data_IF_699287485324
#
_entry.id   IF_699287485324
#
_cell.length_a   1.000
_cell.length_b   1.000
_cell.length_c   1.000
_cell.angle_alpha   90.00
_cell.angle_beta   90.00
_cell.angle_gamma   90.00
#
_symmetry.space_group_name_H-M   'P 1'
#
loop_
_entity.id
_entity.type
_entity.pdbx_description
1 polymer ?
#
# COMPACT_ATOMS: atom_id res chain seq x y z
N UNK A 1 -11.05 -17.97 8.58
CA UNK A 1 -10.31 -18.81 8.23
C UNK A 1 -10.50 -20.14 8.69
N UNK A 2 -10.71 -21.18 7.57
CA UNK A 2 -10.47 -22.82 7.79
C UNK A 2 -9.41 -23.20 7.10
N UNK A 3 -8.39 -23.73 7.91
CA UNK A 3 -6.97 -24.38 7.43
C UNK A 3 -5.97 -23.46 6.77
N UNK A 4 -5.53 -22.39 7.73
CA UNK A 4 -4.51 -21.53 7.65
C UNK A 4 -4.21 -21.23 5.95
N UNK A 5 -5.49 -21.01 5.74
CA UNK A 5 -5.24 -19.96 3.66
C UNK A 5 -6.30 -18.86 3.96
N UNK A 6 -5.69 -18.39 2.93
CA UNK A 6 -5.85 -16.66 2.39
C UNK A 6 -6.68 -16.86 1.21
N UNK A 7 -7.98 -16.48 1.47
CA UNK A 7 -8.39 -16.62 -0.25
C UNK A 7 -8.65 -14.72 -0.66
N UNK A 8 -8.47 -14.42 -1.77
CA UNK A 8 -8.90 -13.17 -2.03
C UNK A 8 -10.10 -13.38 -2.75
N UNK A 9 -11.35 -11.97 -2.81
CA UNK A 9 -12.23 -12.02 -3.69
C UNK A 9 -12.19 -10.54 -4.34
N UNK A 10 -12.23 -10.42 -5.63
CA UNK A 10 -12.38 -8.98 -6.03
C UNK A 10 -13.49 -9.36 -7.37
N UNK A 11 -14.68 -7.84 -7.04
CA UNK A 11 -15.56 -7.66 -7.77
C UNK A 11 -15.89 -6.36 -7.89
N UNK A 12 -16.32 -5.66 -8.93
CA UNK A 12 -16.47 -4.67 -9.45
C UNK A 12 -17.04 -3.60 -8.19
N UNK A 13 -18.33 -4.08 -8.21
CA UNK A 13 -19.04 -4.01 -7.24
C UNK A 13 -18.70 -3.41 -5.33
N UNK A 14 -17.43 -4.40 -5.32
CA UNK A 14 -16.64 -3.96 -3.79
C UNK A 14 -16.31 -3.17 -3.42
N UNK A 15 -15.81 -2.12 -4.90
CA UNK A 15 -14.95 -0.80 -4.88
C UNK A 15 -15.93 0.10 -3.90
N UNK A 16 -15.39 0.68 -3.47
CA UNK A 16 -15.62 2.08 -2.30
C UNK A 16 -16.00 2.98 -3.19
N UNK A 17 -17.42 3.39 -3.04
CA UNK A 17 -17.72 5.03 -3.77
C UNK A 17 -17.21 6.18 -3.48
N UNK A 18 -17.07 6.21 -2.11
CA UNK A 18 -16.28 7.44 -1.24
C UNK A 18 -15.03 6.51 -0.59
N UNK A 19 -13.76 7.51 -0.88
CA UNK A 19 -12.82 7.19 0.25
C UNK A 19 -12.31 8.46 0.73
N UNK A 20 -12.39 8.81 2.35
CA UNK A 20 -12.22 9.98 3.31
C UNK A 20 -11.00 9.79 3.77
N UNK A 21 -9.98 10.40 3.14
CA UNK A 21 -8.49 10.16 3.89
C UNK A 21 -8.68 11.66 5.62
N UNK A 22 -8.23 10.71 6.32
CA UNK A 22 -8.48 11.41 7.99
C UNK A 22 -6.75 11.21 8.40
N UNK A 23 -5.86 11.79 8.16
CA UNK A 23 -4.89 11.50 9.14
C UNK A 23 -4.81 11.61 10.43
N UNK A 24 -5.52 11.69 10.96
CA UNK A 24 -5.70 11.74 12.72
C UNK A 24 -6.20 10.93 12.97
N UNK A 25 -6.50 9.89 12.21
CA UNK A 25 -7.09 8.65 12.53
C UNK A 25 -6.00 7.56 12.47
N UNK A 26 -5.13 8.12 12.03
CA UNK A 26 -3.62 7.09 12.41
C UNK A 26 -2.69 7.69 13.56
N UNK A 27 -3.57 8.83 14.59
CA UNK A 27 -2.47 8.81 16.01
C UNK A 27 -2.86 7.87 16.62
N UNK A 28 -1.77 7.60 17.32
CA UNK A 28 -1.77 6.72 18.42
C UNK A 28 -1.08 5.14 18.15
N UNK A 29 -1.29 4.57 16.46
CA UNK A 29 -0.79 3.82 16.13
C UNK A 29 0.69 3.12 16.02
N UNK A 30 0.99 2.07 16.91
CA UNK A 30 2.38 1.22 16.98
C UNK A 30 3.14 1.81 15.90
N UNK A 31 4.53 1.92 15.95
CA UNK A 31 5.26 2.25 14.41
C UNK A 31 4.51 1.26 13.68
N UNK A 32 4.98 -0.32 14.45
CA UNK A 32 5.19 -1.09 13.33
C UNK A 32 4.18 -1.25 12.04
N UNK A 33 2.99 -0.76 12.63
CA UNK A 33 1.43 -0.39 11.85
C UNK A 33 1.51 0.59 11.27
N UNK A 34 2.29 1.91 11.57
CA UNK A 34 2.48 2.73 10.73
C UNK A 34 3.08 2.40 9.61
N UNK A 35 4.57 2.11 10.19
CA UNK A 35 5.34 1.95 8.58
C UNK A 35 5.02 0.88 7.96
N UNK A 36 4.88 -0.52 8.77
CA UNK A 36 4.57 -1.77 7.94
C UNK A 36 3.88 -1.59 6.61
N UNK A 37 2.33 -0.76 6.96
CA UNK A 37 1.47 -0.04 6.39
C UNK A 37 2.15 0.89 5.13
N UNK A 38 2.76 1.77 5.55
CA UNK A 38 3.36 2.52 4.60
C UNK A 38 4.32 1.51 3.25
N UNK A 39 5.07 0.70 4.00
CA UNK A 39 5.70 0.14 3.28
C UNK A 39 5.41 -0.72 2.26
N UNK A 40 3.81 -1.46 2.54
CA UNK A 40 3.16 -1.93 2.13
C UNK A 40 2.42 -1.55 0.88
N UNK A 41 2.80 0.10 1.00
CA UNK A 41 2.14 0.95 -0.49
C UNK A 41 3.49 1.00 -0.79
N UNK A 42 4.89 1.26 -0.73
CA UNK A 42 5.68 1.07 -1.85
C UNK A 42 6.06 -0.39 -2.15
N UNK A 43 5.70 -1.31 -1.89
CA UNK A 43 5.32 -2.86 -2.65
C UNK A 43 4.50 -2.84 -3.65
N UNK A 44 2.99 -2.27 -3.89
CA UNK A 44 2.49 -1.96 -4.54
C UNK A 44 2.45 -1.19 -5.67
N UNK A 45 3.20 -0.18 -5.32
CA UNK A 45 3.80 0.83 -6.98
C UNK A 45 4.97 -0.01 -7.20
N UNK A 46 5.83 -0.58 -6.48
CA UNK A 46 7.12 -1.21 -6.71
C UNK A 46 6.71 -2.22 -8.42
N UNK A 47 5.45 -3.06 -7.67
CA UNK A 47 4.55 -4.52 -8.39
C UNK A 47 3.88 -3.59 -9.86
N UNK A 48 3.32 -2.53 -9.61
CA UNK A 48 2.32 -1.64 -10.37
C UNK A 48 3.70 -1.24 -11.73
N UNK A 49 4.99 -0.93 -11.06
CA UNK A 49 5.72 -0.07 -12.32
C UNK A 49 6.41 -1.70 -12.86
N UNK A 50 6.57 -2.47 -12.22
CA UNK A 50 7.42 -3.50 -12.20
C UNK A 50 5.91 -5.06 -13.55
N UNK A 51 5.35 -4.37 -13.63
CA UNK A 51 4.39 -5.59 -14.36
C UNK A 51 4.07 -5.30 -15.86
N UNK A 52 3.98 -6.19 -16.44
CA UNK A 52 4.41 -6.37 -17.89
C UNK A 52 2.78 -5.98 -18.25
N UNK A 53 1.72 -5.56 -17.68
CA UNK A 53 0.71 -4.76 -18.01
C UNK A 53 0.39 -3.41 -17.87
N UNK A 54 1.48 -2.83 -17.16
CA UNK A 54 1.46 -1.52 -16.83
C UNK A 54 1.90 -0.42 -18.21
N UNK A 55 0.32 0.44 -18.78
CA UNK A 55 0.87 1.27 -19.16
C UNK A 55 1.41 2.54 -18.68
N UNK A 56 1.46 3.70 -19.56
CA UNK A 56 2.42 4.75 -19.30
C UNK A 56 1.51 5.34 -18.00
N UNK A 57 0.79 5.67 -18.32
CA UNK A 57 0.04 6.06 -16.85
C UNK A 57 0.16 5.53 -15.61
N UNK A 58 0.31 4.03 -15.89
CA UNK A 58 0.22 2.91 -14.43
C UNK A 58 1.72 3.78 -14.13
N UNK A 59 2.40 3.44 -14.79
CA UNK A 59 4.12 3.45 -14.47
C UNK A 59 3.91 4.87 -14.12
N UNK A 60 3.11 5.98 -14.16
CA UNK A 60 3.32 7.48 -14.06
C UNK A 60 3.08 7.49 -12.24
N UNK A 61 1.18 7.07 -12.24
CA UNK A 61 1.07 7.19 -10.98
C UNK A 61 1.43 6.07 -10.11
N UNK A 62 2.10 4.82 -10.19
CA UNK A 62 3.01 4.37 -9.16
C UNK A 62 4.21 5.03 -8.98
N UNK A 63 4.81 5.30 -9.86
CA UNK A 63 6.60 6.23 -9.54
C UNK A 63 5.82 7.34 -9.01
N UNK A 64 4.67 8.40 -8.92
CA UNK A 64 4.53 9.17 -7.91
C UNK A 64 3.90 8.89 -6.85
N UNK A 65 3.47 7.67 -6.60
CA UNK A 65 3.37 7.06 -5.43
C UNK A 65 4.29 7.05 -4.63
N UNK A 66 5.26 6.75 -5.38
CA UNK A 66 7.28 5.93 -4.69
C UNK A 66 7.50 7.38 -4.42
N UNK A 67 7.23 7.96 -4.70
CA UNK A 67 7.68 9.63 -4.11
C UNK A 67 7.53 10.21 -3.36
N UNK A 68 6.08 10.22 -3.11
CA UNK A 68 4.80 10.69 -2.11
C UNK A 68 5.47 9.68 -1.07
N UNK A 69 5.28 8.51 -1.08
CA UNK A 69 5.88 7.48 -0.05
C UNK A 69 7.22 7.46 0.54
N UNK A 70 8.32 8.03 -0.09
CA UNK A 70 9.62 7.70 -0.11
C UNK A 70 9.72 9.17 0.95
N UNK A 71 9.50 10.39 0.51
CA UNK A 71 9.57 11.56 1.10
C UNK A 71 8.63 11.20 2.63
N UNK A 72 7.67 11.20 2.78
CA UNK A 72 6.96 10.58 3.90
C UNK A 72 7.38 9.89 4.83
N UNK A 73 7.98 8.83 4.30
CA UNK A 73 8.91 8.16 5.33
C UNK A 73 10.02 8.34 5.62
N UNK A 74 10.84 9.07 4.94
CA UNK A 74 12.16 9.55 5.63
C UNK A 74 11.74 11.11 6.39
N UNK A 75 10.76 11.74 6.52
CA UNK A 75 10.27 12.68 7.16
C UNK A 75 9.73 12.22 8.47
N UNK A 76 9.04 10.77 8.62
CA UNK A 76 8.45 10.12 9.87
C UNK A 76 9.23 9.52 10.41
N UNK A 77 10.81 9.30 9.81
CA UNK A 77 11.51 9.23 10.47
C UNK A 77 12.15 9.66 11.57
N UNK A 78 12.41 11.27 11.00
CA UNK A 78 13.26 12.64 11.54
C UNK A 78 11.82 13.05 12.45
N UNK A 79 10.57 13.09 12.40
CA UNK A 79 9.25 14.02 12.95
C UNK A 79 8.27 12.64 13.16
N UNK A 80 8.22 11.79 13.85
CA UNK A 80 7.21 10.71 13.65
C UNK A 80 5.69 11.19 13.86
N UNK A 81 5.76 12.42 14.85
CA UNK A 81 4.36 12.96 14.84
C UNK A 81 3.88 14.03 13.30
N UNK A 82 4.82 14.82 12.58
CA UNK A 82 4.28 14.74 11.27
C UNK A 82 3.54 14.61 10.34
N UNK A 83 2.32 15.42 10.64
CA UNK A 83 0.83 15.21 9.90
C UNK A 83 1.09 15.17 8.44
N UNK A 84 1.96 16.37 8.41
CA UNK A 84 2.22 16.42 6.45
C UNK A 84 3.00 15.16 5.84
N UNK A 85 3.95 14.87 6.92
CA UNK A 85 4.84 13.66 6.42
C UNK A 85 3.48 12.37 6.23
N UNK A 86 2.88 12.24 7.25
CA UNK A 86 1.33 11.38 7.53
C UNK A 86 0.70 11.20 5.49
N UNK A 87 0.91 12.54 5.56
CA UNK A 87 -0.05 12.98 4.75
C UNK A 87 0.46 12.26 3.30
N UNK A 88 1.57 12.57 3.04
CA UNK A 88 2.30 12.32 1.76
C UNK A 88 2.27 10.24 1.67
N UNK A 89 2.72 9.66 3.35
CA UNK A 89 2.17 8.24 3.11
C UNK A 89 1.00 7.71 2.61
N UNK A 90 0.22 8.80 2.41
CA UNK A 90 -1.35 8.42 2.70
C UNK A 90 -1.59 8.35 1.29
N UNK A 91 -1.12 9.55 0.31
CA UNK A 91 -1.40 10.32 -0.91
C UNK A 91 -0.03 8.88 -1.98
N UNK A 92 0.87 8.55 -0.99
CA UNK A 92 1.71 7.63 -1.45
C UNK A 92 1.02 6.03 -1.70
N UNK A 93 0.46 5.58 -0.96
CA UNK A 93 -0.30 4.40 -0.82
C UNK A 93 -1.51 4.55 -1.66
N UNK A 94 -2.40 5.42 -1.80
CA UNK A 94 -3.52 5.53 -2.34
C UNK A 94 -2.81 5.99 -4.14
N UNK A 95 -2.21 6.39 -4.38
CA UNK A 95 -1.46 6.43 -6.24
C UNK A 95 -0.93 4.68 -6.20
N UNK A 96 -0.39 4.04 -5.11
CA UNK A 96 -0.11 2.69 -5.60
C UNK A 96 -1.15 1.88 -5.78
N UNK A 97 -1.85 1.64 -4.83
CA UNK A 97 -3.05 1.02 -4.79
C UNK A 97 -4.20 1.47 -6.23
N UNK A 98 -4.06 2.72 -6.22
CA UNK A 98 -5.18 3.39 -8.01
C UNK A 98 -4.25 2.74 -9.29
N UNK A 99 -2.91 2.51 -8.46
CA UNK A 99 -1.61 2.28 -10.23
C UNK A 99 -2.05 0.51 -10.39
N UNK A 100 -2.32 -0.39 -9.07
CA UNK A 100 -2.55 -1.83 -9.19
C UNK A 100 -3.51 -1.90 -9.81
N UNK A 101 -4.58 -1.21 -9.28
CA UNK A 101 -6.40 -2.02 -9.62
C UNK A 101 -6.49 -1.46 -11.23
N UNK A 102 -5.27 -1.01 -11.66
CA UNK A 102 -5.60 -0.83 -13.38
C UNK A 102 -5.58 -1.85 -14.35
N UNK A 103 -5.15 -3.51 -13.39
CA UNK A 103 -4.89 -4.50 -13.91
C UNK A 103 -3.68 -4.92 -13.97
N UNK A 104 -2.59 -4.33 -13.16
CA UNK A 104 -1.27 -4.42 -12.52
C UNK A 104 -1.31 -5.17 -11.25
N UNK A 105 -2.74 -6.32 -11.24
CA UNK A 105 -2.40 -6.77 -9.20
C UNK A 105 -1.69 -8.01 -9.37
N UNK A 106 -0.96 -8.48 -8.46
CA UNK A 106 0.12 -7.65 -7.26
C UNK A 106 1.12 -8.40 -8.17
N UNK A 107 2.56 -8.11 -7.70
CA UNK A 107 3.88 -7.98 -8.09
C UNK A 107 4.25 -9.68 -6.68
N UNK A 108 4.69 -11.06 -7.24
CA UNK A 108 5.26 -12.31 -6.22
C UNK A 108 5.38 -11.59 -5.40
N UNK A 109 6.15 -10.23 -4.45
CA UNK A 109 6.27 -10.01 -3.31
C UNK A 109 4.95 -10.48 -2.83
N UNK A 110 3.69 -9.76 -3.05
CA UNK A 110 2.28 -9.65 -2.52
C UNK A 110 2.16 -11.19 -2.04
N UNK A 111 2.20 -12.21 -3.28
CA UNK A 111 1.75 -13.45 -3.25
C UNK A 111 2.87 -14.19 -2.23
N UNK A 112 3.64 -14.35 -2.36
CA UNK A 112 5.02 -14.57 -0.99
C UNK A 112 4.03 -13.88 0.08
N UNK A 113 3.94 -13.10 0.62
CA UNK A 113 3.36 -12.31 1.68
C UNK A 113 2.03 -12.78 2.40
N UNK A 114 1.03 -13.16 1.24
CA UNK A 114 -0.06 -13.25 1.63
C UNK A 114 0.04 -15.51 1.98
N UNK A 115 1.07 -15.80 1.38
CA UNK A 115 1.55 -17.12 2.09
C UNK A 115 1.85 -17.10 3.32
N UNK A 116 3.00 -16.43 3.67
CA UNK A 116 3.86 -16.46 4.55
C UNK A 116 3.13 -15.88 5.68
N UNK A 117 1.90 -14.88 5.61
CA UNK A 117 1.36 -14.67 6.91
C UNK A 117 0.52 -15.66 7.07
N UNK A 118 -0.12 -16.16 6.40
CA UNK A 118 -1.70 -17.10 6.40
C UNK A 118 -0.39 -18.38 7.17
N UNK A 119 0.60 -18.64 6.45
CA UNK A 119 1.15 -20.38 7.57
C UNK A 119 1.59 -19.59 8.63
N UNK A 120 2.04 -18.55 8.86
CA UNK A 120 3.10 -17.93 9.69
C UNK A 120 2.60 -17.28 11.10
N UNK A 121 1.11 -16.90 10.69
CA UNK A 121 0.45 -15.74 12.15
C UNK A 121 1.37 -14.25 11.73
N UNK A 122 1.84 -14.28 10.97
CA UNK A 122 2.40 -12.45 11.31
C UNK A 122 1.88 -11.64 9.98
N UNK A 123 2.01 -10.24 10.84
CA UNK A 123 1.98 -9.17 9.72
C UNK A 123 2.35 -9.29 8.42
N UNK A 124 1.59 -8.48 7.55
CA UNK A 124 2.06 -8.72 5.95
C UNK A 124 2.67 -6.28 5.94
#
# INVERSE_FOLDING_TARGET
TRAGSKAGISRPAMLPTVVIFDPSLADGLPDWVRYGTALRGVEHAVGAVCSPKATEEVRRMALEGLAFSGRGLEALRREPTSRTACVDCYRGGWLSVRALFAGCYPALGHFIENQYSAHFDVHQ
#
